data_IF_014908761854
#
_entry.id   IF_014908761854
#
_cell.length_a   1.000
_cell.length_b   1.000
_cell.length_c   1.000
_cell.angle_alpha   90.00
_cell.angle_beta   90.00
_cell.angle_gamma   90.00
#
_symmetry.space_group_name_H-M   'P 1'
#
loop_
_entity.id
_entity.type
_entity.pdbx_description
1 polymer ?
#
# COMPACT_ATOMS: atom_id res chain seq x y z
N UNK A 1 -16.44 -28.12 13.56
CA UNK A 1 -15.97 -27.31 12.42
C UNK A 1 -15.38 -25.49 12.35
N UNK A 2 -14.66 -24.98 12.57
CA UNK A 2 -14.29 -24.17 12.84
C UNK A 2 -14.39 -23.31 11.35
N UNK A 3 -15.15 -22.10 11.41
CA UNK A 3 -15.20 -21.68 10.07
C UNK A 3 -13.84 -20.58 10.30
N UNK A 4 -12.89 -21.01 8.97
CA UNK A 4 -11.77 -20.42 9.11
C UNK A 4 -12.25 -18.38 8.40
N UNK A 5 -13.36 -18.30 7.34
CA UNK A 5 -13.61 -17.09 7.13
C UNK A 5 -14.38 -16.16 8.37
N UNK A 6 -14.68 -16.40 9.35
CA UNK A 6 -14.80 -15.51 10.59
C UNK A 6 -13.98 -15.49 11.41
N UNK A 7 -12.32 -15.78 10.83
CA UNK A 7 -11.11 -15.84 11.93
C UNK A 7 -10.39 -14.43 10.73
N UNK A 8 -11.01 -14.00 10.15
CA UNK A 8 -10.67 -12.66 9.30
C UNK A 8 -11.92 -12.05 9.28
N UNK A 9 -11.58 -10.07 9.83
CA UNK A 9 -12.51 -9.53 9.52
C UNK A 9 -11.82 -8.69 8.08
N UNK A 10 -12.43 -7.92 6.69
CA UNK A 10 -12.36 -7.17 5.80
C UNK A 10 -11.35 -6.00 6.52
N UNK A 11 -10.18 -5.28 5.85
CA UNK A 11 -9.34 -4.35 6.55
C UNK A 11 -10.09 -3.49 6.40
N UNK A 12 -10.53 -2.26 6.82
CA UNK A 12 -11.12 -1.41 7.11
C UNK A 12 -10.78 -0.05 6.58
N UNK A 13 -9.19 0.17 6.45
CA UNK A 13 -8.41 1.24 6.18
C UNK A 13 -8.24 0.79 4.53
N UNK A 14 -8.28 -0.21 4.32
CA UNK A 14 -8.04 -0.77 2.80
C UNK A 14 -8.87 -0.97 2.12
N UNK A 15 -10.19 -1.09 2.61
CA UNK A 15 -11.27 -1.57 2.31
C UNK A 15 -11.04 -3.14 1.66
N UNK A 16 -10.22 -3.89 2.03
CA UNK A 16 -9.70 -5.07 1.62
C UNK A 16 -8.93 -5.53 0.59
N UNK A 17 -8.42 -3.87 -0.07
CA UNK A 17 -7.39 -3.86 -1.31
C UNK A 17 -5.96 -4.54 -0.79
N UNK A 18 -5.93 -4.05 0.03
CA UNK A 18 -4.33 -4.44 0.76
C UNK A 18 -3.23 -3.16 0.69
N UNK A 19 -3.97 -2.27 -0.26
CA UNK A 19 -2.67 -1.10 -0.71
C UNK A 19 -3.75 0.14 -0.15
N UNK A 20 -2.91 1.30 -0.43
CA UNK A 20 -3.42 2.64 -0.20
C UNK A 20 -2.76 3.67 -1.01
N UNK A 21 -3.85 4.49 -1.77
CA UNK A 21 -3.62 4.99 -3.01
C UNK A 21 -2.50 5.65 -1.94
N UNK A 22 -1.24 6.18 -2.90
CA UNK A 22 -0.50 7.44 -2.37
C UNK A 22 -1.14 8.67 -2.45
N UNK A 23 -1.26 9.72 -1.42
CA UNK A 23 -1.95 10.82 -1.63
C UNK A 23 -0.82 11.92 -2.18
N UNK A 24 0.55 11.87 -2.39
CA UNK A 24 1.13 12.70 -2.57
C UNK A 24 1.41 12.20 -4.32
N UNK A 25 0.84 10.86 -5.06
CA UNK A 25 0.88 10.65 -6.43
C UNK A 25 0.61 12.09 -7.06
N UNK A 26 -0.86 12.20 -6.59
CA UNK A 26 -1.42 13.72 -7.41
C UNK A 26 -0.83 14.58 -7.22
N UNK A 27 0.02 15.51 -6.49
CA UNK A 27 0.72 16.52 -5.63
C UNK A 27 1.58 16.24 -6.82
N UNK A 28 2.84 15.29 -6.90
CA UNK A 28 3.78 15.02 -7.77
C UNK A 28 3.84 14.98 -9.56
N UNK A 29 2.01 14.58 -9.93
CA UNK A 29 2.18 14.18 -11.12
C UNK A 29 1.00 15.20 -11.24
N UNK A 30 0.58 16.35 -10.84
CA UNK A 30 0.14 17.54 -11.17
C UNK A 30 0.96 18.21 -12.21
N UNK A 31 -0.03 18.45 -13.49
CA UNK A 31 0.66 18.54 -14.71
C UNK A 31 1.03 19.84 -15.03
N UNK A 32 0.68 21.09 -14.15
CA UNK A 32 1.07 22.19 -14.18
C UNK A 32 3.05 22.22 -13.67
N UNK A 33 3.00 21.54 -12.27
CA UNK A 33 4.75 21.75 -11.75
C UNK A 33 5.82 21.22 -13.09
N UNK A 34 5.47 20.30 -14.02
CA UNK A 34 6.19 20.00 -14.85
C UNK A 34 6.24 20.94 -16.05
N UNK A 35 5.12 21.94 -16.30
CA UNK A 35 5.27 22.70 -17.45
C UNK A 35 5.62 24.35 -16.61
N UNK A 36 5.84 24.56 -15.36
CA UNK A 36 6.96 25.47 -14.80
C UNK A 36 8.29 25.33 -14.51
N UNK A 37 8.97 23.89 -14.33
CA UNK A 37 9.86 23.61 -14.51
C UNK A 37 10.76 23.48 -15.87
N UNK A 38 10.17 23.25 -16.92
CA UNK A 38 10.09 23.05 -18.44
C UNK A 38 10.29 25.00 -19.00
N UNK A 39 10.30 25.69 -18.02
CA UNK A 39 10.10 26.98 -18.51
C UNK A 39 11.58 27.64 -18.02
N UNK A 40 11.91 27.39 -17.14
CA UNK A 40 13.23 28.35 -16.20
C UNK A 40 14.52 27.60 -16.49
N UNK A 41 14.98 26.78 -17.63
CA UNK A 41 16.27 25.85 -17.99
C UNK A 41 15.96 25.91 -19.41
N UNK A 42 16.91 26.65 -19.99
CA UNK A 42 17.27 26.89 -21.06
C UNK A 42 18.61 26.52 -20.79
N UNK A 43 19.24 25.04 -20.58
CA UNK A 43 20.67 24.83 -20.10
C UNK A 43 20.19 23.40 -21.63
N UNK A 44 21.06 23.59 -22.72
CA UNK A 44 21.39 22.55 -23.47
C UNK A 44 21.52 21.25 -23.26
N UNK A 45 21.12 20.90 -24.24
CA UNK A 45 21.59 19.33 -24.69
C UNK A 45 21.87 18.60 -23.82
N UNK A 46 20.08 17.68 -23.76
CA UNK A 46 19.69 16.65 -23.43
C UNK A 46 19.02 15.48 -24.06
N UNK A 47 18.89 14.60 -24.98
CA UNK A 47 17.64 14.43 -25.91
C UNK A 47 16.82 14.36 -25.25
N UNK A 48 15.50 14.33 -25.81
CA UNK A 48 14.05 14.03 -25.65
C UNK A 48 13.97 13.06 -25.08
N UNK A 49 14.18 12.36 -23.83
CA UNK A 49 13.49 11.17 -23.00
C UNK A 49 12.05 11.97 -22.19
N UNK A 50 10.81 12.23 -22.79
CA UNK A 50 9.97 12.04 -21.90
C UNK A 50 10.07 11.04 -20.76
N UNK A 51 9.47 11.76 -19.86
CA UNK A 51 9.62 10.90 -18.26
C UNK A 51 8.55 10.00 -18.69
N UNK A 52 8.84 8.78 -18.84
CA UNK A 52 7.74 7.52 -19.19
C UNK A 52 7.00 7.70 -17.90
N UNK A 53 5.61 8.79 -18.42
CA UNK A 53 4.56 8.59 -17.88
C UNK A 53 3.98 7.46 -17.16
N UNK A 54 4.16 6.84 -15.28
CA UNK A 54 3.67 6.20 -14.93
C UNK A 54 2.25 5.83 -14.91
N UNK A 55 1.59 5.16 -15.91
CA UNK A 55 0.17 5.14 -16.61
C UNK A 55 -0.66 4.62 -15.34
N UNK A 56 0.15 4.20 -14.18
CA UNK A 56 -0.98 3.44 -13.15
C UNK A 56 -0.93 4.21 -11.81
N UNK A 57 -1.33 4.61 -11.27
CA UNK A 57 -1.27 5.10 -9.67
C UNK A 57 -0.04 4.25 -8.37
N UNK A 58 0.75 5.23 -8.31
CA UNK A 58 1.36 4.29 -7.57
C UNK A 58 0.59 4.05 -6.18
N UNK A 59 0.68 2.96 -5.69
CA UNK A 59 0.05 2.74 -4.59
C UNK A 59 1.03 1.93 -3.14
N UNK A 60 0.80 2.36 -1.70
CA UNK A 60 1.52 2.05 -1.05
C UNK A 60 0.90 0.49 -0.25
N UNK A 61 1.81 -0.38 0.04
CA UNK A 61 1.01 -1.20 0.71
C UNK A 61 0.56 -0.64 2.08
N UNK A 62 -0.77 -1.18 2.46
CA UNK A 62 -1.67 -0.81 3.81
C UNK A 62 -1.01 -1.49 4.93
N UNK A 63 -0.27 -0.39 5.77
CA UNK A 63 0.31 -0.52 6.83
C UNK A 63 -0.66 -1.73 8.04
N UNK A 64 -1.91 -1.50 8.11
CA UNK A 64 -2.46 -1.84 8.31
C UNK A 64 -2.67 -3.92 8.65
N UNK A 65 -3.26 -4.14 7.30
CA UNK A 65 -3.14 -5.51 6.95
C UNK A 65 -1.86 -6.18 6.40
N UNK A 66 -0.85 -5.05 6.45
CA UNK A 66 0.56 -5.53 5.55
C UNK A 66 0.31 -5.63 4.49
N UNK A 67 -1.00 -5.64 3.54
CA UNK A 67 -0.98 -5.92 2.15
C UNK A 67 -1.96 -6.96 2.29
N UNK A 68 -2.33 -7.16 3.11
CA UNK A 68 -3.45 -8.82 2.64
C UNK A 68 -4.98 -8.48 2.53
N UNK A 69 -5.00 -7.02 2.84
CA UNK A 69 -6.87 -6.89 2.72
C UNK A 69 -7.59 -7.68 4.22
N UNK A 70 -6.77 -8.50 4.53
CA UNK A 70 -7.84 -8.95 5.81
C UNK A 70 -6.82 -8.59 7.37
N UNK A 71 -7.53 -8.46 8.52
CA UNK A 71 -6.89 -8.05 9.64
C UNK A 71 -7.64 -9.32 10.80
N UNK A 72 -7.43 -10.09 11.27
CA UNK A 72 -7.88 -10.78 12.67
C UNK A 72 -9.04 -10.35 13.12
N UNK A 73 -9.66 -11.31 13.36
CA UNK A 73 -10.63 -10.96 14.53
C UNK A 73 -10.31 -11.29 16.06
N UNK A 74 -11.37 -11.08 17.21
CA UNK A 74 -10.64 -11.40 18.03
C UNK A 74 -10.40 -12.57 18.04
N UNK A 75 -11.51 -13.78 17.67
CA UNK A 75 -10.96 -14.97 17.62
C UNK A 75 -9.97 -15.62 17.08
N UNK A 76 -9.74 -15.10 15.88
CA UNK A 76 -8.72 -15.10 14.72
C UNK A 76 -7.41 -15.27 15.76
N UNK A 77 -7.19 -13.60 16.46
CA UNK A 77 -6.18 -13.60 17.41
C UNK A 77 -5.86 -14.50 18.35
N UNK A 78 -6.54 -15.28 19.31
CA UNK A 78 -6.71 -15.88 20.06
C UNK A 78 -6.01 -17.67 19.22
N UNK A 79 -6.63 -17.46 18.13
CA UNK A 79 -5.54 -18.74 18.25
C UNK A 79 -4.73 -18.72 17.52
N UNK A 80 -4.18 -18.04 16.70
CA UNK A 80 -2.51 -17.40 16.19
C UNK A 80 -1.78 -17.51 17.78
N UNK A 81 -2.33 -16.78 18.65
CA UNK A 81 -1.40 -16.98 20.61
C UNK A 81 -1.38 -17.99 20.53
N UNK A 82 -2.18 -18.93 20.62
CA UNK A 82 -2.48 -20.28 20.78
C UNK A 82 -1.27 -21.27 20.41
N UNK A 83 -1.32 -20.83 18.87
CA UNK A 83 -0.41 -21.59 18.09
C UNK A 83 0.72 -21.24 18.34
N UNK A 84 0.98 -19.82 18.55
CA UNK A 84 2.44 -19.47 18.83
C UNK A 84 2.91 -20.12 19.80
N UNK A 85 1.89 -19.81 21.01
CA UNK A 85 2.29 -20.86 22.40
C UNK A 85 3.03 -21.99 22.10
N UNK A 86 2.33 -22.45 21.87
CA UNK A 86 2.79 -24.28 21.80
C UNK A 86 3.85 -24.06 20.36
N UNK A 87 4.33 -23.73 19.58
CA UNK A 87 4.89 -23.83 18.61
C UNK A 87 6.52 -22.94 19.13
N UNK A 88 6.20 -21.92 20.03
CA UNK A 88 7.48 -21.27 21.09
C UNK A 88 7.33 -20.94 22.44
N UNK A 89 7.49 -21.96 23.46
CA UNK A 89 6.27 -21.60 24.87
C UNK A 89 7.37 -20.43 25.44
N UNK A 90 8.81 -20.31 25.15
CA UNK A 90 9.69 -19.09 25.60
C UNK A 90 9.79 -17.81 25.41
N UNK A 91 8.77 -17.15 24.20
CA UNK A 91 8.84 -16.32 23.36
C UNK A 91 7.82 -15.36 24.46
#
# INVERSE_FOLDING_TARGET
>A
MIDLDALDERCPKCNGLGRTENPTWFEFWDKDFFRTLGTQEKLSIVEEMTPDQPDEPIFFICKECHGRGKILTAEGKQLVEFIRFWLNPNY
#
